data_IF_468565204732
#
_entry.id   IF_468565204732
#
_cell.length_a   1.000
_cell.length_b   1.000
_cell.length_c   1.000
_cell.angle_alpha   90.00
_cell.angle_beta   90.00
_cell.angle_gamma   90.00
#
_symmetry.space_group_name_H-M   'P 1'
#
loop_
_entity.id
_entity.type
_entity.pdbx_description
1 polymer ?
#
# COMPACT_ATOMS: atom_id res chain seq x y z
N UNK A 1 -12.07 -8.03 -15.41
CA UNK A 1 -11.34 -8.94 -15.72
C UNK A 1 -10.40 -9.30 -14.43
N UNK A 2 -10.75 -11.27 -14.33
CA UNK A 2 -10.38 -11.53 -12.92
C UNK A 2 -8.61 -11.82 -13.15
N UNK A 3 -7.50 -10.76 -12.96
CA UNK A 3 -6.84 -11.12 -12.93
C UNK A 3 -5.98 -12.11 -12.41
N UNK A 4 -5.34 -13.02 -13.14
CA UNK A 4 -4.47 -14.93 -12.56
C UNK A 4 -4.08 -14.22 -11.34
N UNK A 5 -4.84 -14.22 -10.19
CA UNK A 5 -3.98 -14.05 -8.76
C UNK A 5 -2.75 -15.17 -8.32
N UNK A 6 -2.32 -15.82 -9.40
CA UNK A 6 -1.15 -16.51 -9.17
C UNK A 6 -0.06 -15.92 -10.29
N UNK A 7 -0.28 -14.99 -11.18
CA UNK A 7 0.85 -14.72 -11.49
C UNK A 7 1.38 -12.86 -10.75
N UNK A 8 0.64 -12.49 -10.35
CA UNK A 8 0.57 -11.24 -9.64
C UNK A 8 1.23 -11.27 -8.37
N UNK A 9 2.11 -10.01 -8.24
CA UNK A 9 2.79 -10.24 -6.62
C UNK A 9 2.22 -9.48 -5.83
N UNK A 10 2.17 -10.10 -4.25
CA UNK A 10 1.39 -8.93 -3.29
C UNK A 10 2.10 -7.47 -3.39
N UNK A 11 3.38 -7.06 -3.56
CA UNK A 11 3.79 -6.01 -3.70
C UNK A 11 3.51 -5.09 -4.99
N UNK A 12 2.92 -5.85 -5.62
CA UNK A 12 2.50 -5.44 -7.32
C UNK A 12 1.19 -4.79 -6.93
N UNK A 13 -0.04 -5.46 -6.33
CA UNK A 13 -0.88 -4.85 -5.55
C UNK A 13 -1.09 -3.74 -4.14
N UNK A 14 -0.27 -4.15 -3.34
CA UNK A 14 -0.42 -3.32 -2.21
C UNK A 14 1.30 -2.90 -1.39
N UNK A 15 1.76 -2.22 -2.64
CA UNK A 15 3.24 -1.70 -1.91
C UNK A 15 3.16 -0.89 -0.70
N UNK A 16 2.44 -0.62 0.12
CA UNK A 16 1.80 0.03 1.17
C UNK A 16 2.21 -1.06 2.20
N UNK A 17 1.42 -1.97 2.09
CA UNK A 17 1.51 -3.32 2.88
C UNK A 17 2.88 -3.10 3.91
N UNK A 18 2.21 -3.66 5.32
CA UNK A 18 3.45 -4.00 6.43
C UNK A 18 4.14 -5.26 6.13
N UNK A 19 3.46 -6.12 5.62
CA UNK A 19 4.55 -7.20 5.48
C UNK A 19 5.29 -6.72 3.54
N UNK A 20 5.11 -5.83 3.05
CA UNK A 20 5.91 -5.58 1.66
C UNK A 20 6.64 -4.74 2.12
N UNK A 21 7.03 -4.20 3.20
CA UNK A 21 7.88 -3.32 4.20
C UNK A 21 9.51 -3.75 4.14
N UNK A 22 10.21 -3.08 4.03
CA UNK A 22 12.16 -3.62 3.75
C UNK A 22 12.22 -4.59 5.14
N UNK A 23 11.18 -4.37 6.19
CA UNK A 23 11.42 -4.80 7.36
C UNK A 23 11.31 -6.67 7.87
N UNK A 24 10.31 -6.67 6.84
CA UNK A 24 9.91 -8.77 6.63
C UNK A 24 11.33 -9.29 6.59
N UNK A 25 12.05 -9.36 5.53
CA UNK A 25 13.18 -9.67 5.27
C UNK A 25 14.00 -10.01 6.61
N UNK A 26 14.53 -8.82 7.11
CA UNK A 26 14.97 -8.60 8.85
C UNK A 26 14.67 -9.62 9.71
N UNK A 27 13.23 -9.51 10.16
CA UNK A 27 12.47 -10.23 10.84
C UNK A 27 13.13 -11.80 10.84
N UNK A 28 12.67 -12.26 9.13
CA UNK A 28 12.73 -13.41 9.10
C UNK A 28 14.35 -14.22 9.30
N UNK A 29 15.64 -12.80 8.79
CA UNK A 29 16.81 -13.45 9.60
C UNK A 29 17.02 -13.25 11.11
N UNK A 30 16.60 -12.75 11.65
CA UNK A 30 16.69 -12.80 13.05
C UNK A 30 16.28 -13.97 13.75
N UNK A 31 15.21 -14.68 13.24
CA UNK A 31 14.24 -15.43 13.52
C UNK A 31 15.22 -17.32 12.89
N UNK A 32 15.56 -17.19 11.82
CA UNK A 32 16.12 -17.90 11.54
C UNK A 32 18.08 -18.00 12.61
N UNK A 33 17.95 -16.72 13.09
CA UNK A 33 19.10 -16.76 13.73
C UNK A 33 19.24 -17.41 15.18
N UNK A 34 17.88 -16.87 15.66
CA UNK A 34 17.03 -17.36 17.04
C UNK A 34 17.33 -19.12 16.80
N UNK A 35 16.58 -19.81 16.15
CA UNK A 35 16.37 -20.56 15.75
C UNK A 35 17.60 -21.60 15.60
N UNK A 36 18.69 -20.75 14.69
CA UNK A 36 19.93 -21.80 14.42
C UNK A 36 20.60 -21.96 15.78
N UNK A 37 20.57 -20.23 16.14
CA UNK A 37 22.04 -20.36 17.34
C UNK A 37 21.19 -21.29 18.43
N UNK A 38 19.80 -20.91 18.94
CA UNK A 38 19.20 -22.01 20.01
C UNK A 38 19.41 -23.24 19.66
N UNK A 39 19.53 -24.14 18.75
CA UNK A 39 19.54 -25.37 18.50
C UNK A 39 21.27 -25.78 18.36
N UNK A 40 21.94 -25.08 17.70
CA UNK A 40 23.34 -25.04 18.23
C UNK A 40 23.64 -25.22 19.52
N UNK A 41 23.51 -24.01 20.67
CA UNK A 41 23.44 -23.62 21.97
C UNK A 41 23.11 -25.43 22.26
N UNK A 42 22.09 -26.21 21.98
CA UNK A 42 21.28 -27.35 22.90
C UNK A 42 22.36 -28.43 21.91
N UNK A 43 22.71 -28.42 21.42
CA UNK A 43 23.35 -29.81 20.49
C UNK A 43 24.11 -29.51 20.37
N UNK A 44 25.19 -28.67 20.90
CA UNK A 44 27.21 -28.45 20.17
C UNK A 44 27.92 -29.37 21.00
N UNK A 45 27.36 -29.83 22.30
CA UNK A 45 28.33 -31.40 22.12
C UNK A 45 28.20 -32.33 21.64
N UNK A 46 27.23 -32.74 20.50
CA UNK A 46 26.77 -33.88 20.18
C UNK A 46 27.69 -34.27 18.50
N UNK A 47 28.14 -32.97 18.28
CA UNK A 47 28.85 -32.99 16.83
C UNK A 47 30.09 -32.44 16.56
N UNK A 48 31.26 -33.14 16.33
CA UNK A 48 32.33 -32.61 16.20
C UNK A 48 32.67 -30.69 15.22
N UNK A 49 31.52 -30.99 14.28
CA UNK A 49 31.78 -29.73 13.31
C UNK A 49 31.06 -28.81 13.53
N UNK A 50 30.52 -28.10 14.58
CA UNK A 50 29.71 -26.90 15.19
C UNK A 50 30.07 -25.65 14.03
N UNK A 51 31.48 -25.69 13.49
CA UNK A 51 31.43 -24.28 12.81
C UNK A 51 30.86 -24.74 11.61
N UNK A 52 30.69 -25.89 10.75
CA UNK A 52 29.63 -25.77 9.81
C UNK A 52 28.07 -25.51 10.04
N UNK A 53 27.54 -25.80 11.08
CA UNK A 53 26.35 -25.19 11.10
C UNK A 53 26.37 -23.86 11.93
N UNK A 54 27.50 -23.29 12.31
CA UNK A 54 27.49 -22.07 12.68
C UNK A 54 27.41 -20.95 11.17
N UNK A 55 28.52 -21.37 10.11
CA UNK A 55 28.65 -21.45 8.39
C UNK A 55 27.25 -21.00 8.03
N UNK A 56 26.82 -22.39 8.09
CA UNK A 56 25.20 -22.37 7.58
C UNK A 56 24.18 -21.38 8.07
N UNK A 57 24.52 -20.97 9.18
CA UNK A 57 22.78 -20.32 9.65
C UNK A 57 23.44 -18.68 9.33
N UNK A 58 25.18 -18.59 9.06
CA UNK A 58 25.44 -17.25 8.19
C UNK A 58 24.86 -17.12 6.96
N UNK A 59 24.69 -18.29 6.06
CA UNK A 59 24.47 -18.54 4.82
C UNK A 59 22.98 -18.27 4.51
N UNK A 60 22.52 -18.96 5.47
CA UNK A 60 20.57 -18.34 5.65
C UNK A 60 20.47 -16.97 6.06
N UNK A 61 21.11 -16.53 6.92
CA UNK A 61 21.23 -15.00 7.36
C UNK A 61 21.12 -14.24 6.66
N UNK A 62 22.52 -14.34 5.81
CA UNK A 62 22.80 -13.60 4.38
C UNK A 62 22.23 -13.69 3.53
N UNK A 63 20.75 -15.31 3.21
CA UNK A 63 19.87 -15.30 2.14
C UNK A 63 18.61 -13.93 2.10
N UNK A 64 18.37 -13.97 3.86
CA UNK A 64 17.43 -13.05 4.16
C UNK A 64 18.20 -11.67 3.76
N UNK A 65 18.99 -11.17 4.22
CA UNK A 65 20.01 -9.99 3.98
C UNK A 65 19.76 -9.54 2.58
N UNK A 66 20.06 -10.18 1.98
CA UNK A 66 20.39 -9.65 0.47
C UNK A 66 18.61 -9.93 -0.49
N UNK A 67 17.75 -10.64 -0.10
CA UNK A 67 16.51 -9.93 -0.44
C UNK A 67 16.00 -8.38 0.48
N UNK A 68 16.22 -8.32 1.76
CA UNK A 68 16.43 -7.25 2.27
C UNK A 68 16.88 -5.68 1.68
N UNK A 69 18.13 -5.97 0.76
CA UNK A 69 19.19 -5.27 -0.13
C UNK A 69 18.39 -5.48 -1.69
N UNK A 70 17.40 -6.10 -2.24
CA UNK A 70 17.36 -6.32 -3.50
C UNK A 70 15.97 -5.65 -3.27
N UNK A 71 15.06 -5.99 -2.47
CA UNK A 71 13.61 -5.10 -2.37
C UNK A 71 13.60 -4.05 -1.67
N UNK A 72 15.04 -2.95 -1.80
CA UNK A 72 14.65 -1.47 -1.59
C UNK A 72 14.03 -0.61 -2.26
N UNK A 73 13.62 0.16 -1.90
CA UNK A 73 12.36 1.25 -2.84
C UNK A 73 13.24 1.67 -3.85
N UNK A 74 14.19 2.00 -4.22
CA UNK A 74 15.15 3.30 -5.46
C UNK A 74 15.63 1.47 -6.06
N UNK A 75 15.35 0.48 -6.13
CA UNK A 75 15.66 -0.49 -6.97
C UNK A 75 14.82 -1.09 -7.83
N UNK A 76 14.53 -1.56 -9.32
CA UNK A 76 13.36 -2.47 -9.85
C UNK A 76 12.83 -3.65 -9.36
N UNK A 77 11.78 -3.95 -10.01
CA UNK A 77 10.57 -4.92 -9.33
C UNK A 77 12.26 -6.06 -8.76
N UNK A 78 11.57 -6.76 -7.89
CA UNK A 78 12.17 -8.40 -8.00
C UNK A 78 11.96 -8.74 -8.86
N UNK A 79 13.11 -9.30 -9.77
CA UNK A 79 13.07 -10.25 -10.42
C UNK A 79 13.42 -12.01 -10.31
N UNK A 80 13.16 -13.08 -11.65
CA UNK A 80 13.66 -14.19 -11.15
C UNK A 80 14.78 -14.53 -11.23
N UNK A 81 16.28 -13.34 -11.53
CA UNK A 81 17.63 -13.26 -11.04
C UNK A 81 17.88 -12.71 -9.71
N UNK A 82 17.22 -12.12 -9.44
CA UNK A 82 17.84 -11.53 -7.94
C UNK A 82 17.01 -12.95 -6.71
N UNK A 83 16.31 -13.82 -6.97
CA UNK A 83 15.95 -15.08 -6.48
C UNK A 83 16.67 -15.76 -6.14
N UNK A 84 17.82 -16.23 -7.09
CA UNK A 84 18.81 -16.87 -7.30
C UNK A 84 19.41 -17.04 -6.58
N UNK A 85 20.61 -15.69 -6.01
CA UNK A 85 21.12 -15.52 -4.68
C UNK A 85 20.75 -15.59 -3.81
N UNK A 86 19.63 -15.80 -3.12
CA UNK A 86 19.28 -16.12 -1.79
C UNK A 86 18.69 -17.71 -2.29
N UNK A 87 18.38 -18.25 -2.83
CA UNK A 87 18.18 -19.54 -2.98
C UNK A 87 19.21 -20.69 -3.03
N UNK A 88 20.40 -19.97 -3.84
CA UNK A 88 21.84 -20.56 -3.67
C UNK A 88 22.56 -20.46 -2.14
N UNK A 89 22.42 -19.38 -1.74
CA UNK A 89 22.70 -18.96 -0.33
C UNK A 89 21.67 -19.97 0.86
N UNK A 90 20.86 -20.53 0.87
CA UNK A 90 19.85 -21.86 1.37
C UNK A 90 20.16 -23.19 1.11
N UNK A 91 20.91 -22.94 -0.33
CA UNK A 91 21.56 -24.51 -0.63
C UNK A 91 22.05 -24.50 0.24
N UNK A 92 23.09 -23.56 0.13
CA UNK A 92 24.62 -23.54 1.32
C UNK A 92 24.54 -23.93 2.19
N UNK A 93 23.93 -23.14 2.95
CA UNK A 93 23.69 -23.53 4.27
C UNK A 93 23.20 -24.46 4.68
N UNK A 94 21.57 -24.87 3.41
CA UNK A 94 21.29 -26.64 4.50
C UNK A 94 22.31 -27.76 3.88
N UNK A 95 23.33 -27.66 2.93
CA UNK A 95 24.83 -28.38 2.71
C UNK A 95 25.38 -28.20 3.58
N UNK A 96 25.72 -27.22 4.13
CA UNK A 96 26.76 -27.17 5.15
C UNK A 96 26.36 -27.95 6.80
N UNK A 97 25.09 -28.13 7.33
CA UNK A 97 24.12 -28.50 8.15
C UNK A 97 24.04 -29.74 7.93
N UNK A 98 23.91 -30.41 6.37
CA UNK A 98 23.93 -31.77 6.01
C UNK A 98 25.39 -32.26 6.57
N UNK A 99 26.38 -31.62 6.25
CA UNK A 99 27.97 -32.26 6.07
C UNK A 99 27.95 -32.68 7.83
N UNK A 100 27.66 -30.82 8.39
CA UNK A 100 27.83 -31.24 9.92
C UNK A 100 26.67 -32.24 10.84
N UNK A 101 25.77 -32.72 10.01
CA UNK A 101 24.68 -33.53 10.89
C UNK A 101 25.21 -35.12 10.56
N UNK A 102 26.45 -35.09 9.23
CA UNK A 102 26.65 -36.63 9.28
C UNK A 102 27.32 -37.27 10.24
N UNK A 103 28.32 -36.70 10.85
CA UNK A 103 29.01 -36.97 11.95
C UNK A 103 28.45 -37.20 13.59
N UNK A 104 27.26 -36.67 13.45
CA UNK A 104 26.66 -36.09 14.40
C UNK A 104 25.75 -37.35 15.41
N UNK A 105 25.65 -37.54 16.79
CA UNK A 105 24.35 -37.89 17.42
C UNK A 105 23.00 -37.08 17.22
N UNK A 106 22.71 -36.11 16.59
CA UNK A 106 21.46 -34.85 16.43
C UNK A 106 20.72 -35.94 15.55
N UNK A 107 19.29 -35.94 16.19
CA UNK A 107 18.47 -36.52 15.81
C UNK A 107 17.51 -35.49 14.47
N UNK A 108 16.97 -36.15 13.67
CA UNK A 108 16.95 -35.23 12.31
C UNK A 108 15.58 -34.55 12.82
N UNK A 109 15.07 -34.65 13.60
CA UNK A 109 13.79 -33.80 14.22
C UNK A 109 14.82 -32.27 15.13
N UNK A 110 15.36 -32.61 15.15
CA UNK A 110 16.28 -31.20 16.07
C UNK A 110 17.31 -30.51 14.92
N UNK A 111 17.24 -30.71 13.64
CA UNK A 111 17.99 -30.39 12.84
C UNK A 111 17.42 -29.19 12.45
N UNK A 112 17.95 -28.07 12.67
CA UNK A 112 17.72 -26.28 12.07
C UNK A 112 17.29 -25.92 10.85
N UNK A 113 18.42 -26.47 9.97
CA UNK A 113 18.62 -26.16 8.43
C UNK A 113 16.94 -26.23 7.98
N UNK A 114 15.81 -27.05 8.22
CA UNK A 114 15.00 -26.66 7.24
C UNK A 114 14.00 -25.62 7.60
N UNK A 115 13.83 -25.57 8.72
CA UNK A 115 13.38 -24.31 9.80
C UNK A 115 13.65 -23.21 9.04
N UNK A 116 15.06 -22.93 8.84
CA UNK A 116 15.90 -21.62 8.74
C UNK A 116 15.52 -21.72 6.84
N UNK A 117 15.72 -22.66 6.13
CA UNK A 117 15.27 -22.88 4.53
C UNK A 117 13.82 -22.32 4.76
N UNK A 118 13.12 -22.79 5.59
CA UNK A 118 11.45 -22.37 5.36
C UNK A 118 11.40 -20.72 5.37
N UNK A 119 12.32 -20.34 6.36
CA UNK A 119 11.81 -18.76 6.77
C UNK A 119 12.89 -18.23 5.47
N UNK A 120 13.57 -18.61 4.64
CA UNK A 120 14.29 -17.87 3.33
C UNK A 120 12.79 -18.33 2.50
N UNK A 121 12.26 -19.02 2.06
CA UNK A 121 11.30 -18.90 1.51
C UNK A 121 10.05 -18.04 1.72
N UNK A 122 9.43 -17.69 3.18
CA UNK A 122 9.03 -16.75 3.64
C UNK A 122 8.89 -15.57 3.44
N UNK A 123 10.52 -15.15 3.29
CA UNK A 123 11.09 -14.02 3.31
C UNK A 123 11.21 -13.72 1.84
N UNK A 124 10.56 -14.43 0.86
CA UNK A 124 10.42 -14.18 -0.62
C UNK A 124 9.08 -14.00 -1.39
N UNK A 125 8.14 -14.41 0.15
CA UNK A 125 6.41 -14.34 -0.23
C UNK A 125 6.50 -13.09 -1.14
N UNK A 126 5.64 -11.54 -0.38
CA UNK A 126 5.74 -10.22 -0.84
C UNK A 126 6.48 -10.03 -1.84
N UNK A 127 7.58 -10.58 -2.17
CA UNK A 127 7.91 -10.33 -3.76
C UNK A 127 7.90 -10.92 -4.87
N UNK A 128 7.71 -12.53 -4.49
CA UNK A 128 6.93 -13.31 -5.58
C UNK A 128 5.87 -13.54 -5.58
N UNK A 129 5.73 -14.17 -7.28
CA UNK A 129 4.39 -15.12 -7.02
C UNK A 129 3.83 -15.60 -6.55
N UNK A 130 2.83 -16.61 -6.62
CA UNK A 130 2.68 -17.78 -5.82
C UNK A 130 2.79 -18.65 -6.49
N UNK A 131 2.97 -19.01 -8.04
CA UNK A 131 3.76 -19.97 -8.49
C UNK A 131 5.18 -20.04 -8.43
N UNK A 132 5.82 -19.16 -8.13
CA UNK A 132 7.24 -18.86 -8.29
C UNK A 132 7.32 -19.59 -6.73
N UNK A 133 6.98 -19.06 -5.59
CA UNK A 133 7.22 -19.34 -4.67
C UNK A 133 6.54 -21.18 -4.08
N UNK A 134 5.58 -21.65 -5.14
CA UNK A 134 5.60 -23.09 -5.14
C UNK A 134 6.59 -23.49 -5.96
N UNK A 135 7.41 -23.06 -7.02
CA UNK A 135 8.65 -23.83 -7.58
C UNK A 135 9.92 -23.70 -6.50
N UNK A 136 10.11 -22.54 -6.07
CA UNK A 136 11.13 -22.54 -5.02
C UNK A 136 10.78 -23.30 -4.12
N UNK A 137 9.74 -23.16 -3.64
CA UNK A 137 9.50 -24.23 -2.14
C UNK A 137 9.80 -25.44 -2.50
N UNK A 138 9.27 -26.47 -3.72
CA UNK A 138 9.43 -27.56 -3.96
C UNK A 138 10.85 -28.23 -4.14
N UNK A 139 11.35 -27.17 -4.87
CA UNK A 139 13.07 -27.08 -5.06
C UNK A 139 13.68 -27.52 -3.92
N UNK A 140 13.13 -26.37 -2.97
CA UNK A 140 13.97 -26.96 -1.65
C UNK A 140 13.90 -27.87 -0.68
N UNK A 141 12.44 -27.94 -0.55
CA UNK A 141 12.17 -29.19 0.06
C UNK A 141 12.90 -30.73 -0.70
N UNK A 142 12.90 -30.79 -2.07
CA UNK A 142 13.30 -32.03 -2.23
C UNK A 142 14.85 -32.23 -1.82
N UNK A 143 15.80 -31.00 -2.21
CA UNK A 143 17.03 -30.55 -1.76
C UNK A 143 16.98 -31.19 -0.36
N UNK A 144 16.02 -30.54 0.74
CA UNK A 144 16.19 -31.13 1.94
C UNK A 144 15.65 -32.40 2.65
N UNK A 145 14.94 -33.28 1.90
CA UNK A 145 14.80 -34.41 2.12
C UNK A 145 15.71 -35.04 1.50
N UNK A 146 16.31 -34.75 0.52
CA UNK A 146 17.72 -35.64 -0.33
C UNK A 146 18.76 -35.36 1.45
N UNK A 147 18.95 -34.21 1.44
CA UNK A 147 20.42 -33.97 2.09
C UNK A 147 19.90 -34.55 3.63
N UNK A 148 18.28 -34.60 4.04
CA UNK A 148 18.17 -35.40 5.92
C UNK A 148 18.52 -36.88 4.95
N UNK A 149 18.37 -37.43 3.71
CA UNK A 149 18.54 -39.18 3.94
C UNK A 149 19.99 -38.95 3.93
N UNK A 150 20.91 -37.91 3.38
CA UNK A 150 21.96 -38.24 3.46
C UNK A 150 22.58 -38.01 4.77
N UNK A 151 22.23 -37.19 5.69
CA UNK A 151 22.88 -37.27 7.02
C UNK A 151 22.26 -38.19 7.71
N UNK A 152 21.21 -38.55 7.85
CA UNK A 152 20.47 -39.33 8.94
C UNK A 152 20.18 -40.14 8.55
N UNK A 153 20.15 -40.88 7.35
CA UNK A 153 20.17 -42.52 7.19
C UNK A 153 21.25 -43.30 7.16
N UNK A 154 21.71 -43.80 8.60
CA UNK A 154 22.89 -44.80 8.93
C UNK A 154 22.12 -46.11 9.41
N UNK A 155 23.21 -47.29 9.00
CA UNK A 155 22.72 -48.39 9.32
C UNK A 155 22.48 -48.49 10.66
N UNK A 156 21.39 -49.24 11.10
CA UNK A 156 21.43 -49.17 13.05
C UNK A 156 20.49 -48.31 13.29
N UNK A 157 20.21 -47.47 12.43
CA UNK A 157 18.96 -46.12 12.90
C UNK A 157 17.68 -46.66 12.83
N UNK A 158 16.54 -46.33 13.62
CA UNK A 158 15.64 -46.42 14.25
C UNK A 158 14.19 -46.07 13.25
N UNK A 159 14.38 -44.69 12.72
CA UNK A 159 14.01 -44.14 11.48
C UNK A 159 14.16 -44.87 9.98
N UNK A 160 12.72 -44.98 9.35
CA UNK A 160 13.08 -45.51 7.84
C UNK A 160 13.27 -44.18 7.05
N UNK A 161 13.69 -44.48 5.75
CA UNK A 161 14.24 -43.69 4.78
C UNK A 161 13.13 -42.72 4.53
N UNK A 162 12.06 -42.85 4.27
CA UNK A 162 10.63 -42.20 3.77
C UNK A 162 10.75 -41.78 4.77
N UNK A 163 10.33 -42.01 6.53
CA UNK A 163 10.13 -40.81 7.37
C UNK A 163 11.35 -40.01 7.96
N UNK A 164 12.48 -40.07 7.41
CA UNK A 164 13.42 -39.19 7.86
C UNK A 164 13.25 -38.30 6.63
N UNK A 165 13.05 -38.70 5.11
CA UNK A 165 12.77 -37.47 3.91
C UNK A 165 11.59 -36.38 4.27
N UNK A 166 10.15 -36.97 5.53
CA UNK A 166 9.49 -36.63 5.85
C UNK A 166 9.85 -35.78 6.71
N UNK A 167 9.95 -36.03 7.57
CA UNK A 167 10.51 -35.41 8.49
C UNK A 167 11.46 -33.96 8.03
N UNK A 168 12.43 -34.18 7.13
CA UNK A 168 13.10 -33.32 6.51
C UNK A 168 12.31 -32.16 5.73
N UNK A 169 11.56 -32.45 5.43
CA UNK A 169 11.28 -31.59 4.17
C UNK A 169 10.12 -31.28 4.96
N UNK A 170 9.53 -31.32 6.20
CA UNK A 170 8.53 -31.20 6.38
C UNK A 170 7.75 -29.51 6.90
N UNK A 171 8.83 -28.87 7.80
CA UNK A 171 8.90 -27.66 7.31
C UNK A 171 9.05 -26.65 6.83
N UNK A 172 9.84 -26.63 5.47
CA UNK A 172 9.85 -26.16 4.30
C UNK A 172 8.96 -26.17 3.36
N UNK A 173 7.87 -27.57 3.46
CA UNK A 173 6.60 -27.86 3.03
C UNK A 173 5.98 -26.62 3.49
N UNK A 174 5.38 -26.83 5.05
CA UNK A 174 4.56 -25.88 5.86
C UNK A 174 4.87 -24.82 5.46
N UNK A 175 6.16 -24.02 5.68
CA UNK A 175 6.23 -22.60 5.33
C UNK A 175 6.18 -22.27 3.75
N UNK A 176 6.18 -23.27 2.68
CA UNK A 176 6.07 -22.95 1.53
C UNK A 176 4.30 -22.54 1.24
N UNK A 177 3.68 -23.81 2.15
CA UNK A 177 2.13 -24.07 1.61
C UNK A 177 1.64 -22.35 2.54
N UNK A 178 2.34 -22.32 3.64
CA UNK A 178 1.61 -21.37 4.27
C UNK A 178 2.10 -19.46 3.67
N UNK A 179 3.08 -19.98 3.63
CA UNK A 179 3.51 -18.58 2.49
C UNK A 179 2.60 -18.41 0.75
N UNK A 180 2.64 -19.29 0.27
CA UNK A 180 1.70 -19.55 -1.03
C UNK A 180 0.57 -19.35 -0.75
N UNK A 181 -0.24 -19.62 0.65
CA UNK A 181 -1.77 -19.21 1.04
C UNK A 181 -2.01 -18.01 1.46
N UNK A 182 -1.10 -17.23 2.24
CA UNK A 182 -0.72 -16.02 2.23
C UNK A 182 -1.17 -15.04 1.30
N UNK A 183 0.33 -15.07 0.08
CA UNK A 183 0.25 -14.61 -1.23
C UNK A 183 -0.85 -14.52 -2.23
N UNK A 184 -1.50 -15.90 -2.15
CA UNK A 184 -2.67 -15.81 -2.75
C UNK A 184 -4.13 -15.05 -2.37
N UNK A 185 -4.28 -15.62 -0.81
CA UNK A 185 -5.44 -14.35 -0.27
C UNK A 185 -5.10 -13.05 0.21
N UNK A 186 -4.06 -12.63 0.24
CA UNK A 186 -3.73 -11.01 -0.07
C UNK A 186 -4.13 -10.84 -1.65
N UNK A 187 -3.92 -10.90 -2.30
CA UNK A 187 -3.41 -11.08 -3.93
C UNK A 187 -5.18 -11.20 -3.96
N UNK A 188 -5.65 -11.93 -4.13
CA UNK A 188 -7.18 -12.43 -4.34
C UNK A 188 -8.19 -11.46 -3.57
N UNK A 189 -8.20 -10.96 -2.09
CA UNK A 189 -8.78 -10.31 -1.54
C UNK A 189 -8.73 -8.56 -2.39
N UNK A 190 -7.56 -8.48 -2.13
CA UNK A 190 -7.30 -7.05 -2.62
C UNK A 190 -7.80 -6.90 -4.21
N UNK A 191 -7.98 -7.65 -4.73
CA UNK A 191 -8.42 -7.86 -6.52
C UNK A 191 -9.50 -7.42 -6.07
N UNK A 192 -10.71 -8.68 -4.85
CA UNK A 192 -11.74 -8.50 -5.29
C UNK A 192 -12.71 -7.28 -4.43
N UNK A 193 -11.57 -6.56 -3.73
CA UNK A 193 -11.98 -5.14 -3.45
C UNK A 193 -11.53 -4.35 -3.92
N UNK A 194 -10.96 -4.35 -5.23
CA UNK A 194 -10.55 -3.36 -6.21
C UNK A 194 -11.24 -3.33 -7.14
N UNK A 195 -12.54 -4.87 -7.18
CA UNK A 195 -13.11 -5.22 -8.57
C UNK A 195 -14.26 -4.92 -7.78
N UNK A 196 -14.99 -4.54 -7.01
CA UNK A 196 -16.19 -3.75 -6.21
C UNK A 196 -15.92 -2.33 -6.02
N UNK A 197 -14.75 -1.94 -5.73
CA UNK A 197 -14.77 -0.18 -6.02
C UNK A 197 -14.84 -0.05 -7.32
N UNK A 198 -14.30 -0.70 -8.37
CA UNK A 198 -14.98 -0.64 -9.84
C UNK A 198 -16.08 -0.59 -10.31
N UNK A 199 -16.98 -1.02 -9.14
CA UNK A 199 -18.14 -1.07 -9.81
C UNK A 199 -18.59 0.31 -9.00
N UNK A 200 -18.69 1.15 -8.69
CA UNK A 200 -19.74 2.59 -8.70
C UNK A 200 -20.05 2.55 -10.39
N UNK A 201 -21.47 2.74 -10.23
CA UNK A 201 -21.89 2.72 -11.21
C UNK A 201 -21.63 4.10 -12.44
N UNK A 202 -21.23 3.98 -13.00
CA UNK A 202 -20.53 5.38 -13.96
C UNK A 202 -22.10 6.33 -14.08
N UNK A 203 -23.50 6.01 -13.29
CA UNK A 203 -24.11 7.17 -12.59
C UNK A 203 -23.37 8.13 -12.23
N UNK A 204 -22.08 8.33 -11.86
CA UNK A 204 -21.38 9.29 -11.34
C UNK A 204 -21.18 10.63 -12.35
N UNK A 205 -21.57 10.29 -13.71
CA UNK A 205 -21.24 11.42 -14.32
C UNK A 205 -22.40 12.49 -14.26
N UNK A 206 -23.62 11.16 -14.97
CA UNK A 206 -24.99 11.92 -15.03
C UNK A 206 -25.18 12.66 -13.54
N UNK A 207 -24.85 12.25 -12.81
CA UNK A 207 -25.54 12.93 -11.14
C UNK A 207 -24.72 13.51 -10.55
N UNK A 208 -23.47 14.08 -11.42
CA UNK A 208 -23.01 15.33 -11.09
C UNK A 208 -23.20 16.16 -12.36
N UNK A 209 -23.30 15.65 -13.49
CA UNK A 209 -24.36 17.04 -13.95
C UNK A 209 -25.30 17.31 -13.72
N UNK A 210 -26.53 16.61 -12.69
CA UNK A 210 -27.34 16.93 -12.29
C UNK A 210 -27.19 17.51 -11.45
N UNK A 211 -26.42 17.20 -10.05
CA UNK A 211 -25.92 18.00 -9.00
C UNK A 211 -25.67 19.55 -9.10
N UNK A 212 -24.84 19.64 -10.37
CA UNK A 212 -24.22 20.76 -10.94
C UNK A 212 -25.15 21.74 -11.38
N UNK A 213 -26.39 21.03 -12.46
CA UNK A 213 -27.63 21.85 -12.87
C UNK A 213 -28.58 22.40 -11.53
N UNK A 214 -28.53 21.31 -10.14
CA UNK A 214 -29.18 21.75 -9.08
C UNK A 214 -28.65 22.89 -8.33
N UNK A 215 -27.28 22.81 -8.24
CA UNK A 215 -26.99 23.97 -7.61
C UNK A 215 -26.94 25.47 -8.60
N UNK A 216 -26.78 25.37 -9.57
CA UNK A 216 -26.94 26.51 -10.99
C UNK A 216 -28.40 26.90 -10.80
N UNK A 217 -29.52 26.19 -10.45
CA UNK A 217 -31.19 26.50 -10.53
C UNK A 217 -31.20 26.74 -9.18
N UNK A 218 -30.44 26.31 -8.37
CA UNK A 218 -30.53 26.84 -6.67
C UNK A 218 -30.08 28.70 -6.46
N UNK A 219 -29.08 28.78 -7.28
CA UNK A 219 -28.25 30.19 -7.10
C UNK A 219 -29.44 30.98 -8.10
N UNK A 220 -29.50 30.57 -9.39
CA UNK A 220 -30.44 31.48 -10.07
C UNK A 220 -32.12 31.59 -9.04
N UNK A 221 -32.24 30.72 -8.76
CA UNK A 221 -33.51 30.94 -7.82
C UNK A 221 -33.15 31.66 -6.65
N UNK A 222 -32.13 31.25 -6.15
CA UNK A 222 -32.32 32.70 -4.81
C UNK A 222 -31.73 33.85 -5.32
N UNK A 223 -31.39 34.24 -6.49
CA UNK A 223 -31.24 35.45 -7.09
C UNK A 223 -32.76 35.71 -7.80
N UNK A 224 -33.32 35.24 -8.22
CA UNK A 224 -34.64 35.33 -8.29
C UNK A 224 -35.54 35.48 -7.23
N UNK A 225 -35.74 35.00 -6.45
CA UNK A 225 -36.22 35.50 -4.75
C UNK A 225 -35.87 36.69 -4.49
N UNK A 226 -34.64 37.11 -4.47
CA UNK A 226 -34.29 38.26 -3.54
C UNK A 226 -34.60 39.59 -4.47
N UNK A 227 -34.23 39.46 -5.68
CA UNK A 227 -34.36 40.40 -6.83
C UNK A 227 -35.48 40.71 -7.51
N UNK A 228 -36.22 39.65 -7.71
CA UNK A 228 -37.51 39.73 -8.65
C UNK A 228 -38.25 40.66 -7.66
N UNK A 229 -38.98 40.11 -6.53
CA UNK A 229 -40.00 40.51 -5.23
C UNK A 229 -39.37 42.61 -5.74
N UNK A 230 -38.50 42.97 -4.99
CA UNK A 230 -37.87 44.23 -5.66
C UNK A 230 -38.22 45.07 -6.61
N UNK A 231 -37.84 44.44 -7.56
CA UNK A 231 -37.88 45.17 -9.35
C UNK A 231 -39.91 45.05 -9.47
N UNK A 232 -40.77 44.09 -9.33
CA UNK A 232 -41.90 43.88 -9.32
C UNK A 232 -42.83 44.93 -8.45
N UNK A 233 -42.04 45.15 -6.99
CA UNK A 233 -42.66 46.48 -5.94
C UNK A 233 -42.53 47.43 -6.89
N UNK A 234 -41.38 47.92 -7.34
CA UNK A 234 -40.83 48.71 -8.01
C UNK A 234 -42.00 49.30 -9.40
N UNK A 235 -41.84 48.30 -10.00
CA UNK A 235 -43.09 48.34 -10.91
C UNK A 235 -44.38 48.77 -10.87
N UNK A 236 -44.84 48.20 -9.77
CA UNK A 236 -45.89 48.23 -9.66
C UNK A 236 -46.22 49.59 -8.37
N UNK A 237 -45.34 50.03 -7.76
CA UNK A 237 -45.14 51.76 -7.40
C UNK A 237 -45.46 53.02 -8.43
N UNK A 238 -44.38 52.20 -9.67
CA UNK A 238 -44.33 53.38 -10.82
C UNK A 238 -43.64 54.63 -10.60
N UNK A 239 -42.96 54.87 -9.89
CA UNK A 239 -41.78 55.62 -9.49
C UNK A 239 -40.56 54.83 -8.26
N UNK A 240 -39.59 55.55 -8.46
CA UNK A 240 -38.20 55.27 -7.26
C UNK A 240 -37.99 56.23 -6.31
N UNK A 241 -38.46 55.75 -5.45
CA UNK A 241 -38.02 56.50 -4.49
C UNK A 241 -36.64 56.52 -3.78
N UNK A 242 -35.91 57.35 -3.15
CA UNK A 242 -34.41 57.10 -2.46
C UNK A 242 -34.12 56.25 -1.93
N UNK A 243 -34.90 55.40 -1.20
CA UNK A 243 -34.84 54.41 -0.29
C UNK A 243 -34.97 53.12 -1.25
N UNK A 244 -35.65 52.71 -2.48
CA UNK A 244 -35.70 52.01 -3.37
C UNK A 244 -33.86 51.60 -3.86
N UNK A 245 -33.37 53.14 -4.06
CA UNK A 245 -31.86 53.21 -4.91
C UNK A 245 -31.10 53.05 -4.09
N UNK A 246 -31.27 53.50 -2.22
CA UNK A 246 -30.58 52.70 -1.52
C UNK A 246 -30.47 51.22 -1.17
N UNK A 247 -31.46 50.99 -1.36
CA UNK A 247 -31.59 49.06 -1.11
C UNK A 247 -31.04 48.24 -2.45
N UNK A 248 -31.44 48.84 -3.38
CA UNK A 248 -30.44 48.88 -4.91
C UNK A 248 -29.19 48.29 -4.44
N UNK A 249 -28.46 49.47 -4.21
CA UNK A 249 -27.20 49.15 -4.26
C UNK A 249 -26.78 48.92 -3.22
N UNK A 250 -27.52 48.37 -2.32
CA UNK A 250 -27.20 47.73 -0.97
C UNK A 250 -27.27 45.68 -1.46
N UNK A 251 -28.60 45.29 -2.36
CA UNK A 251 -28.43 44.15 -3.01
C UNK A 251 -27.65 44.00 -4.33
N UNK A 252 -27.01 45.26 -5.13
CA UNK A 252 -26.12 45.27 -5.69
C UNK A 252 -24.51 44.72 -5.55
N UNK A 253 -24.17 45.71 -3.99
CA UNK A 253 -22.89 44.98 -3.28
C UNK A 253 -23.00 43.65 -2.80
N UNK A 254 -23.87 42.99 -2.20
CA UNK A 254 -24.23 41.52 -1.94
C UNK A 254 -24.25 40.51 -2.83
N UNK A 255 -24.68 40.95 -4.17
CA UNK A 255 -24.57 40.03 -5.24
C UNK A 255 -23.36 40.04 -5.66
N UNK A 256 -23.03 40.87 -6.27
CA UNK A 256 -21.11 40.80 -6.37
C UNK A 256 -20.45 40.48 -4.75
N UNK A 257 -20.19 40.89 -3.50
CA UNK A 257 -19.74 39.71 -3.01
C UNK A 257 -19.69 38.51 -3.07
N UNK A 258 -21.16 38.00 -3.24
CA UNK A 258 -21.96 36.59 -3.34
C UNK A 258 -21.03 35.99 -4.38
N UNK A 259 -21.25 37.02 -6.05
CA UNK A 259 -20.31 36.15 -7.25
C UNK A 259 -18.82 36.49 -7.02
N UNK A 260 -18.35 37.36 -6.31
CA UNK A 260 -16.77 37.39 -6.45
C UNK A 260 -16.48 35.52 -5.43
N UNK A 261 -17.26 36.13 -4.13
CA UNK A 261 -16.79 34.91 -3.38
C UNK A 261 -17.32 33.26 -4.16
N UNK A 262 -17.93 33.17 -4.94
CA UNK A 262 -18.49 32.09 -5.80
C UNK A 262 -17.04 31.64 -7.08
N UNK A 263 -16.99 32.57 -7.50
CA UNK A 263 -15.48 32.87 -8.44
C UNK A 263 -14.51 32.69 -7.65
N UNK A 264 -14.08 32.55 -6.66
CA UNK A 264 -12.88 32.76 -5.53
C UNK A 264 -13.19 31.19 -5.31
N UNK A 265 -13.92 30.64 -5.35
CA UNK A 265 -14.27 29.02 -4.93
C UNK A 265 -13.26 27.94 -6.11
N UNK A 266 -12.65 27.57 -5.31
CA UNK A 266 -12.21 26.20 -6.47
C UNK A 266 -12.56 25.15 -6.31
N UNK A 267 -12.29 24.41 -7.53
CA UNK A 267 -12.96 23.27 -7.13
C UNK A 267 -13.25 21.94 -5.97
N UNK A 268 -11.69 22.35 -5.33
CA UNK A 268 -11.70 21.11 -4.27
C UNK A 268 -12.70 21.76 -2.44
N UNK A 269 -13.35 23.05 -2.92
CA UNK A 269 -14.06 24.07 -1.69
C UNK A 269 -15.66 22.95 -2.11
N UNK A 270 -15.79 23.01 -3.68
CA UNK A 270 -17.19 22.51 -4.38
C UNK A 270 -17.17 21.06 -3.63
N UNK A 271 -16.45 20.37 -3.47
CA UNK A 271 -16.07 18.85 -2.64
C UNK A 271 -16.61 19.12 -1.16
N UNK A 272 -15.89 19.95 -0.74
CA UNK A 272 -15.72 20.28 0.62
C UNK A 272 -17.00 20.19 1.22
N UNK A 273 -18.31 20.69 0.61
CA UNK A 273 -19.62 21.26 0.80
C UNK A 273 -20.47 20.17 0.72
N UNK A 274 -19.74 19.26 -0.03
CA UNK A 274 -20.85 17.80 0.25
C UNK A 274 -20.24 16.52 1.45
N UNK A 275 -18.63 17.25 2.17
CA UNK A 275 -18.19 16.54 3.20
C UNK A 275 -17.99 17.25 4.46
N UNK A 276 -17.43 16.42 5.16
CA UNK A 276 -16.82 16.74 6.40
C UNK A 276 -15.23 17.45 6.04
N UNK A 277 -14.83 18.16 5.06
CA UNK A 277 -13.63 18.56 4.61
C UNK A 277 -13.30 19.63 5.00
N UNK A 278 -12.33 20.21 5.57
CA UNK A 278 -11.66 21.38 5.76
C UNK A 278 -10.38 21.80 4.57
N UNK A 279 -10.48 22.87 3.82
CA UNK A 279 -9.93 23.13 2.73
C UNK A 279 -8.66 24.32 3.28
N UNK A 280 -8.13 24.72 2.98
CA UNK A 280 -7.10 25.63 3.09
C UNK A 280 -5.89 25.81 1.95
N UNK A 281 -6.42 26.54 1.15
CA UNK A 281 -6.46 27.09 -0.05
C UNK A 281 -6.00 28.63 -0.36
N UNK A 282 -5.60 29.42 0.41
CA UNK A 282 -5.67 31.24 0.41
C UNK A 282 -5.29 31.41 -0.80
N UNK A 283 -4.46 30.55 -1.57
CA UNK A 283 -3.64 30.90 -3.27
C UNK A 283 -4.57 30.55 -4.21
N UNK A 284 -5.75 30.18 -4.22
CA UNK A 284 -7.14 29.16 -4.92
C UNK A 284 -5.59 28.08 -5.96
N UNK A 285 -4.59 27.85 -5.09
CA UNK A 285 -3.86 26.80 -6.17
C UNK A 285 -4.88 25.38 -6.54
N UNK A 286 -5.67 25.09 -6.00
CA UNK A 286 -6.40 23.37 -5.97
C UNK A 286 -6.48 23.85 -7.31
N UNK A 287 -6.39 25.56 -8.04
CA UNK A 287 -7.26 25.21 -9.87
C UNK A 287 -6.57 25.21 -10.42
N UNK A 288 -5.02 25.88 -10.44
CA UNK A 288 -3.75 25.37 -10.89
C UNK A 288 -3.26 23.83 -11.39
N UNK A 289 -4.05 23.02 -10.52
CA UNK A 289 -4.02 21.37 -10.73
C UNK A 289 -4.27 20.72 -12.59
N UNK A 290 -3.86 20.01 -12.60
CA UNK A 290 -3.95 19.85 -13.75
C UNK A 290 -5.29 18.97 -14.21
N UNK A 291 -5.69 18.06 -14.79
CA UNK A 291 -6.76 17.77 -15.13
C UNK A 291 -6.54 15.94 -14.37
N UNK A 292 -5.69 15.36 -14.69
CA UNK A 292 -5.20 13.98 -14.36
C UNK A 292 -4.95 13.51 -12.54
N UNK A 293 -4.47 14.92 -12.09
CA UNK A 293 -3.96 15.39 -10.73
C UNK A 293 -5.33 15.90 -9.68
N UNK A 294 -6.24 16.38 -10.21
CA UNK A 294 -7.67 16.72 -9.64
C UNK A 294 -8.47 15.75 -9.96
N UNK A 295 -8.36 14.58 -11.10
CA UNK A 295 -9.00 13.22 -11.19
C UNK A 295 -8.92 12.61 -9.89
N UNK A 296 -7.12 12.28 -9.69
CA UNK A 296 -6.88 11.91 -8.78
C UNK A 296 -7.05 11.77 -7.35
N UNK A 297 -6.76 12.84 -7.10
CA UNK A 297 -7.18 13.54 -5.57
C UNK A 297 -8.77 13.98 -5.95
N UNK A 298 -9.60 13.55 -6.16
CA UNK A 298 -11.09 13.77 -6.23
C UNK A 298 -11.75 12.20 -5.90
N UNK A 299 -10.75 11.01 -6.94
CA UNK A 299 -11.12 9.62 -6.21
C UNK A 299 -10.55 9.34 -5.34
N UNK A 300 -9.71 9.84 -4.81
CA UNK A 300 -8.69 9.41 -3.18
C UNK A 300 -10.35 10.18 -2.26
N UNK A 301 -10.42 11.35 -2.22
CA UNK A 301 -11.23 12.28 -0.75
C UNK A 301 -12.51 11.23 -1.65
N UNK A 302 -13.11 11.06 -2.66
CA UNK A 302 -14.72 10.80 -2.71
C UNK A 302 -14.46 9.03 -2.20
N UNK A 303 -13.41 8.46 -2.21
CA UNK A 303 -12.89 7.14 -1.62
C UNK A 303 -13.26 7.14 -0.57
N UNK A 304 -12.58 8.03 0.30
CA UNK A 304 -12.40 8.44 2.01
C UNK A 304 -13.79 8.42 1.92
N UNK A 305 -14.27 9.48 1.71
CA UNK A 305 -15.25 9.94 2.40
C UNK A 305 -16.95 9.15 2.29
N UNK A 306 -16.89 8.14 0.95
CA UNK A 306 -17.51 7.30 0.70
C UNK A 306 -17.71 5.96 1.87
N UNK A 307 -16.67 5.44 2.15
CA UNK A 307 -16.19 4.22 2.82
C UNK A 307 -16.77 4.38 4.57
N UNK A 308 -18.14 3.02 4.55
CA UNK A 308 -19.10 3.03 5.67
C UNK A 308 -17.99 2.82 6.72
N UNK A 309 -17.05 2.20 6.52
CA UNK A 309 -16.06 1.91 7.89
C UNK A 309 -14.89 2.46 8.49
N UNK A 310 -15.20 3.84 7.61
CA UNK A 310 -14.55 5.06 7.57
C UNK A 310 -15.49 6.05 8.80
N UNK A 311 -14.90 6.04 10.08
CA UNK A 311 -15.69 6.84 11.01
C UNK A 311 -14.94 8.07 10.70
N UNK A 312 -15.27 9.04 9.55
CA UNK A 312 -14.42 10.13 9.10
C UNK A 312 -14.99 11.07 9.96
N UNK A 313 -13.43 11.48 10.82
CA UNK A 313 -13.48 12.42 11.48
C UNK A 313 -13.26 13.47 10.36
N UNK A 314 -12.40 14.74 10.68
CA UNK A 314 -12.35 16.23 9.71
C UNK A 314 -11.34 15.50 9.04
N UNK A 315 -11.51 15.47 7.37
CA UNK A 315 -10.96 15.45 6.49
C UNK A 315 -10.12 17.17 6.53
N UNK A 316 -8.65 17.04 6.47
CA UNK A 316 -7.99 18.15 6.38
C UNK A 316 -7.42 18.43 5.21
N UNK A 317 -7.27 19.83 4.33
CA UNK A 317 -6.33 19.48 3.27
C UNK A 317 -5.55 20.80 3.32
N UNK A 318 -4.48 21.23 3.16
CA UNK A 318 -3.37 22.47 2.79
C UNK A 318 -2.94 22.54 1.76
N UNK A 319 -2.95 23.64 1.20
CA UNK A 319 -1.95 23.80 0.09
C UNK A 319 -1.22 25.10 0.39
N UNK A 320 0.11 25.10 -0.06
CA UNK A 320 0.81 25.94 0.03
C UNK A 320 1.80 26.34 -0.98
N UNK A 321 1.86 27.31 -1.23
CA UNK A 321 3.41 27.61 -2.05
C UNK A 321 4.22 27.80 -1.80
N UNK A 322 5.86 27.02 -2.32
CA UNK A 322 6.89 27.13 -1.91
C UNK A 322 7.76 27.96 -3.10
N UNK A 323 8.72 28.53 -2.54
CA UNK A 323 9.58 29.13 -3.55
C UNK A 323 10.31 29.39 -4.81
N UNK A 324 9.73 27.83 -4.86
CA UNK A 324 10.19 27.77 -6.28
C UNK A 324 9.03 27.39 -7.22
N UNK A 325 8.67 27.83 -7.04
CA UNK A 325 6.65 28.29 -7.60
C UNK A 325 6.27 27.01 -7.73
N UNK A 326 6.31 25.75 -6.89
CA UNK A 326 5.85 24.22 -6.33
C UNK A 326 4.88 24.56 -5.75
N UNK A 327 3.60 23.64 -5.69
CA UNK A 327 2.69 23.68 -4.11
C UNK A 327 2.87 22.09 -3.63
N UNK A 328 3.05 22.44 -2.24
CA UNK A 328 3.17 21.82 -1.34
C UNK A 328 1.69 21.44 -0.52
N UNK A 329 1.36 20.31 -0.61
CA UNK A 329 0.11 19.53 -0.40
C UNK A 329 0.09 18.73 0.62
N UNK A 330 -0.50 19.04 1.68
CA UNK A 330 -0.87 18.05 3.08
C UNK A 330 -2.07 17.76 3.16
N UNK A 331 -2.05 15.95 3.26
CA UNK A 331 -3.65 16.02 3.69
C UNK A 331 -3.78 15.15 5.06
N UNK A 332 -4.48 15.23 6.37
CA UNK A 332 -4.45 14.68 6.85
C UNK A 332 -5.65 14.11 6.77
N UNK A 333 -5.92 12.66 7.12
CA UNK A 333 -7.18 11.17 6.91
C UNK A 333 -7.18 11.13 8.51
N UNK A 334 -7.77 11.19 9.58
CA UNK A 334 -8.17 11.03 10.69
C UNK A 334 -9.53 9.83 10.47
N UNK A 335 -8.81 8.58 10.61
CA UNK A 335 -9.25 7.26 10.16
C UNK A 335 -9.77 6.64 11.19
N UNK A 336 -10.43 6.09 12.07
CA UNK A 336 -10.50 4.89 13.13
C UNK A 336 -10.40 3.61 12.76
N UNK A 337 -9.69 3.02 11.20
CA UNK A 337 -9.65 1.90 10.98
C UNK A 337 -8.26 1.43 11.56
N UNK A 338 -7.63 0.20 11.63
CA UNK A 338 -6.30 -0.29 12.09
C UNK A 338 -5.99 -0.16 10.60
N UNK A 339 -4.59 0.14 10.86
CA UNK A 339 -3.23 0.53 10.00
C UNK A 339 -3.48 -0.13 8.59
N UNK A 340 -3.21 -1.29 8.64
CA UNK A 340 -3.34 -2.47 7.28
C UNK A 340 -4.36 -2.10 7.00
N UNK A 341 -5.92 -1.74 7.19
CA UNK A 341 -7.22 -1.71 6.62
C UNK A 341 -6.93 -0.13 5.88
N UNK A 342 -6.51 0.72 6.60
CA UNK A 342 -6.06 2.13 6.06
C UNK A 342 -5.30 1.73 4.39
N UNK A 343 -4.06 1.40 4.87
CA UNK A 343 -3.21 0.90 3.77
C UNK A 343 -3.87 0.49 2.35
N UNK A 344 -5.35 -1.06 3.09
CA UNK A 344 -5.45 -1.28 1.47
C UNK A 344 -6.45 -0.68 0.91
N UNK A 345 -7.33 -0.07 1.55
CA UNK A 345 -8.32 1.02 0.56
C UNK A 345 -7.63 2.51 0.27
N UNK A 346 -6.37 2.65 0.64
CA UNK A 346 -5.85 3.77 0.23
C UNK A 346 -4.98 3.70 -1.01
N UNK A 347 -4.27 2.51 -1.08
CA UNK A 347 -3.45 1.32 -1.98
C UNK A 347 -3.12 2.47 -3.64
N UNK A 348 -4.47 2.06 -4.08
CA UNK A 348 -5.27 2.40 -5.56
C UNK A 348 -5.06 3.48 -5.43
N UNK A 349 -5.83 4.35 -4.84
CA UNK A 349 -5.77 6.06 -5.15
C UNK A 349 -4.08 6.44 -5.02
N UNK A 350 -3.52 5.77 -4.11
CA UNK A 350 -2.11 6.84 -3.92
C UNK A 350 -1.23 6.29 -5.33
N UNK A 351 -1.50 5.01 -5.63
CA UNK A 351 -0.55 5.02 -6.54
C UNK A 351 -1.05 5.54 -8.02
N UNK A 352 -2.51 6.02 -8.00
CA UNK A 352 -2.89 6.68 -9.33
C UNK A 352 -2.42 8.18 -8.85
N UNK A 353 -1.97 8.49 -7.54
CA UNK A 353 -1.98 10.24 -7.38
C UNK A 353 -0.33 10.08 -7.68
N UNK A 354 0.70 8.90 -6.90
CA UNK A 354 2.36 8.73 -7.32
C UNK A 354 2.42 9.36 -9.05
N UNK A 355 1.49 8.95 -9.80
CA UNK A 355 1.70 8.84 -11.15
C UNK A 355 1.53 10.18 -11.76
N UNK A 356 0.88 10.58 -10.90
CA UNK A 356 0.24 12.59 -11.32
C UNK A 356 1.01 13.51 -10.50
N UNK A 357 1.52 13.27 -9.16
CA UNK A 357 2.17 14.01 -8.72
C UNK A 357 4.16 14.00 -7.95
N UNK A 358 4.39 14.98 -7.56
CA UNK A 358 5.76 14.56 -7.16
C UNK A 358 6.14 14.42 -5.85
N UNK A 359 6.78 13.54 -5.34
CA UNK A 359 7.43 13.58 -3.94
C UNK A 359 6.44 13.50 -2.74
N UNK A 360 5.34 12.40 -3.47
CA UNK A 360 4.20 11.76 -2.48
C UNK A 360 4.96 10.80 -1.35
N UNK A 361 4.49 10.98 -0.07
CA UNK A 361 4.98 10.57 0.56
C UNK A 361 3.67 10.27 1.95
N UNK A 362 3.78 9.09 2.31
CA UNK A 362 2.39 8.79 3.52
C UNK A 362 3.27 8.73 4.78
N UNK A 363 2.60 9.20 6.05
CA UNK A 363 2.97 8.79 7.32
C UNK A 363 1.95 8.36 8.00
N UNK A 364 2.00 6.75 8.35
CA UNK A 364 1.08 6.41 8.36
C UNK A 364 1.11 6.50 10.37
N UNK A 365 1.57 7.03 10.42
CA UNK A 365 1.29 7.25 12.28
C UNK A 365 0.87 8.12 12.68
N UNK A 366 0.45 9.61 11.67
CA UNK A 366 -0.09 10.84 12.00
C UNK A 366 -1.23 10.78 10.44
N UNK A 367 -1.40 10.08 9.99
CA UNK A 367 -2.56 9.57 9.08
C UNK A 367 -2.19 11.21 7.90
N UNK A 368 -0.85 10.81 7.29
CA UNK A 368 -0.46 12.49 6.81
C UNK A 368 -0.24 11.78 5.40
N UNK A 369 -0.90 12.35 4.50
CA UNK A 369 -0.32 12.10 2.99
C UNK A 369 0.10 13.65 2.29
N UNK A 370 1.28 13.52 1.68
CA UNK A 370 2.27 14.32 1.43
C UNK A 370 2.37 14.81 -0.22
N UNK A 371 2.81 15.24 -0.65
CA UNK A 371 2.86 15.32 -2.07
C UNK A 371 3.23 17.07 -2.73
N UNK A 372 4.12 16.84 -4.05
CA UNK A 372 4.19 18.69 -4.18
C UNK A 372 3.84 18.50 -5.54
N UNK A 373 3.32 19.82 -6.11
CA UNK A 373 2.36 19.46 -7.35
C UNK A 373 3.78 20.62 -8.06
N UNK A 374 4.16 20.24 -9.34
CA UNK A 374 5.37 20.67 -10.07
C UNK A 374 4.35 22.24 -10.51
N UNK A 375 5.69 23.06 -10.88
CA UNK A 375 5.39 24.66 -11.22
C UNK A 375 5.19 24.80 -12.27
N UNK A 376 3.88 24.96 -12.08
CA UNK A 376 3.20 24.82 -14.26
C UNK A 376 4.24 26.11 -14.69
N UNK A 377 4.97 25.53 -15.60
CA UNK A 377 5.19 26.60 -16.63
C UNK A 377 3.95 27.32 -17.36
N UNK A 378 3.65 28.64 -17.37
CA UNK A 378 3.15 29.32 -17.73
C UNK A 378 2.70 29.05 -19.23
N UNK A 379 2.33 28.70 -20.05
CA UNK A 379 2.37 28.79 -21.81
C UNK A 379 2.75 30.01 -22.62
N UNK A 380 2.91 31.11 -21.77
CA UNK A 380 3.67 32.43 -22.87
C UNK A 380 5.30 32.86 -22.25
N UNK A 381 6.16 31.90 -23.03
CA UNK A 381 7.23 32.95 -23.70
C UNK A 381 7.46 32.32 -24.86
#
# INVERSE_FOLDING_TARGET
MRGDAWRVTPQQIDPLSWFTRPLVPVAFAVLALIVGAGTIAITWYLGPLVWLDVAGVAAIVAACVVVQFATRPLRPAFSLRDAVIPLTLALVGLVLSTISGMDSEVLVQHWWAPIGVGFVVATLGPFSTVRQIIAYGSLLSVATAVCGCIAFVAPGHVWSTVSVAFIAASAVVIGTVATATFCYVVVSSTQALLAGAGTVPPASHAASEEAARRVERRTLARLGNRVAPFLEGIADAGEVTPADRALAGQLARQLRSDLVSQANRTWLDSIALFGRIYVVDPDARADRMNAAQRTALRALLLAVMNNPAATVGTLFIELRGESDGSTAVALSLDFSLPEGRRAMMLAPYYLTLQTTVQSLSWDPSRDLLRFQLPAQEDPEE
#
